data_IF_798212206576
#
_entry.id   IF_798212206576
#
_cell.length_a   1.000
_cell.length_b   1.000
_cell.length_c   1.000
_cell.angle_alpha   90.00
_cell.angle_beta   90.00
_cell.angle_gamma   90.00
#
_symmetry.space_group_name_H-M   'P 1'
#
loop_
_entity.id
_entity.type
_entity.pdbx_description
1 polymer ?
#
# COMPACT_ATOMS: atom_id res chain seq x y z
N UNK A 1 16.43 -3.34 -28.89
CA UNK A 1 14.92 -3.64 -28.59
C UNK A 1 13.98 -4.55 -29.56
N UNK A 2 13.67 -5.74 -28.60
CA UNK A 2 12.71 -6.49 -29.70
C UNK A 2 11.87 -5.86 -30.47
N UNK A 3 11.21 -5.80 -31.56
CA UNK A 3 10.50 -4.98 -32.52
C UNK A 3 9.44 -6.11 -33.12
N UNK A 4 7.85 -5.67 -33.18
CA UNK A 4 7.09 -6.64 -33.83
C UNK A 4 7.11 -6.78 -35.20
N UNK A 5 6.70 -7.66 -36.12
CA UNK A 5 6.37 -7.51 -37.10
C UNK A 5 5.24 -8.27 -37.56
N UNK A 6 4.89 -7.77 -38.93
CA UNK A 6 3.51 -8.81 -39.25
C UNK A 6 3.86 -8.91 -40.65
N UNK A 7 3.30 -9.99 -41.02
CA UNK A 7 2.87 -10.53 -42.80
C UNK A 7 2.40 -9.42 -43.39
N UNK A 8 2.51 -8.90 -44.34
CA UNK A 8 1.62 -8.09 -45.21
C UNK A 8 0.76 -9.22 -46.30
N UNK A 9 0.12 -8.59 -46.82
CA UNK A 9 -0.26 -9.36 -47.86
C UNK A 9 -0.03 -10.01 -49.27
N UNK A 10 1.08 -9.11 -49.04
CA UNK A 10 2.45 -9.32 -50.23
C UNK A 10 3.18 -10.75 -49.63
N UNK A 11 2.77 -11.36 -48.98
CA UNK A 11 3.79 -11.89 -47.71
C UNK A 11 5.21 -11.62 -47.41
N UNK A 12 5.38 -9.96 -47.35
CA UNK A 12 6.88 -9.62 -46.68
C UNK A 12 6.58 -9.47 -45.57
N UNK A 13 7.46 -9.82 -44.46
CA UNK A 13 7.50 -8.48 -43.57
C UNK A 13 7.58 -7.23 -43.01
N UNK A 14 6.55 -6.56 -42.68
CA UNK A 14 6.42 -5.41 -42.26
C UNK A 14 6.56 -5.16 -40.52
N UNK A 15 7.89 -3.75 -40.20
CA UNK A 15 7.92 -3.73 -39.08
C UNK A 15 7.30 -2.35 -38.36
N UNK A 16 5.81 -3.15 -37.53
CA UNK A 16 5.58 -2.41 -36.60
C UNK A 16 6.62 -1.23 -35.67
N UNK A 17 6.27 -0.01 -36.41
CA UNK A 17 6.74 1.40 -35.64
C UNK A 17 6.12 1.17 -34.34
N UNK A 18 6.89 1.90 -33.46
CA UNK A 18 6.86 2.43 -31.97
C UNK A 18 5.73 3.40 -31.97
N UNK A 19 4.24 2.91 -31.63
CA UNK A 19 3.20 3.71 -31.50
C UNK A 19 2.14 3.63 -31.91
N UNK A 20 0.84 3.50 -31.51
CA UNK A 20 0.05 3.68 -32.17
C UNK A 20 -0.77 2.38 -33.35
N UNK A 21 -0.41 0.93 -33.35
CA UNK A 21 -0.70 0.17 -33.99
C UNK A 21 -2.40 0.01 -33.00
N UNK A 22 -3.40 -0.03 -34.25
CA UNK A 22 -4.75 -0.12 -33.50
C UNK A 22 -5.23 -0.88 -34.87
N UNK A 23 -6.38 -1.97 -34.03
CA UNK A 23 -7.11 -3.15 -34.71
C UNK A 23 -8.52 -2.42 -35.21
N UNK A 24 -9.31 -2.60 -36.07
CA UNK A 24 -10.25 -2.31 -36.00
C UNK A 24 -10.95 -3.95 -35.98
N UNK A 25 -12.18 -3.41 -35.20
CA UNK A 25 -13.36 -4.47 -35.14
C UNK A 25 -14.15 -4.66 -35.38
N UNK A 26 -14.46 -2.88 -36.65
CA UNK A 26 -15.50 -3.11 -37.70
C UNK A 26 -16.32 -1.71 -37.12
N UNK A 27 -16.21 -1.71 -35.75
CA UNK A 27 -16.79 -0.13 -34.88
C UNK A 27 -15.84 0.71 -34.65
N UNK A 28 -15.18 -0.05 -34.11
CA UNK A 28 -13.92 1.14 -33.02
C UNK A 28 -12.74 0.66 -33.63
N UNK A 29 -11.56 1.33 -33.43
CA UNK A 29 -10.13 1.35 -33.03
C UNK A 29 -9.89 0.85 -31.86
N UNK A 30 -9.63 -0.62 -31.68
CA UNK A 30 -8.85 -1.15 -30.26
C UNK A 30 -7.03 -1.27 -30.59
N UNK A 31 -6.81 -0.81 -29.22
CA UNK A 31 -5.13 -1.38 -29.44
C UNK A 31 -4.92 -3.35 -29.51
N UNK A 32 -3.72 -3.40 -30.42
CA UNK A 32 -4.31 -4.73 -30.95
C UNK A 32 -3.38 -5.59 -29.18
N UNK A 33 -3.66 -6.08 -29.29
CA UNK A 33 -3.52 -7.33 -28.26
C UNK A 33 -2.34 -8.44 -28.53
N UNK A 34 -1.20 -8.13 -28.86
CA UNK A 34 0.15 -8.48 -29.57
C UNK A 34 -0.08 -10.20 -28.97
N UNK A 35 -0.52 -11.09 -29.34
CA UNK A 35 -0.13 -12.73 -29.34
C UNK A 35 0.93 -13.71 -29.76
N UNK A 36 1.65 -13.87 -29.52
CA UNK A 36 2.47 -14.99 -30.49
C UNK A 36 2.11 -16.88 -30.02
N UNK A 37 2.06 -17.21 -30.94
CA UNK A 37 1.28 -18.75 -31.16
C UNK A 37 2.71 -20.13 -30.72
N UNK A 38 2.74 -20.24 -29.57
CA UNK A 38 4.14 -21.13 -29.42
C UNK A 38 3.99 -22.33 -29.64
N UNK A 39 3.33 -23.35 -30.46
CA UNK A 39 2.77 -24.07 -31.18
C UNK A 39 1.44 -25.15 -29.92
N UNK A 40 1.04 -24.62 -28.92
CA UNK A 40 0.12 -25.02 -28.11
C UNK A 40 -0.39 -24.20 -27.95
N UNK A 41 -0.24 -22.58 -27.39
CA UNK A 41 -0.86 -21.81 -26.52
C UNK A 41 -0.65 -20.43 -27.34
N UNK A 42 -1.96 -19.09 -27.35
CA UNK A 42 -1.22 -18.08 -27.62
C UNK A 42 -0.57 -17.18 -25.99
N UNK A 43 0.38 -16.96 -26.64
CA UNK A 43 1.34 -16.26 -25.39
C UNK A 43 1.10 -14.86 -25.48
N UNK A 44 0.59 -14.02 -24.57
CA UNK A 44 0.52 -12.37 -24.47
C UNK A 44 2.01 -11.84 -24.74
N UNK A 45 2.24 -11.17 -26.07
CA UNK A 45 3.43 -10.59 -26.47
C UNK A 45 3.55 -9.42 -25.85
N UNK A 46 2.78 -8.66 -25.06
CA UNK A 46 2.63 -7.15 -24.49
C UNK A 46 2.25 -7.04 -23.31
N UNK A 47 3.34 -6.77 -22.49
CA UNK A 47 2.62 -6.35 -21.24
C UNK A 47 1.47 -5.14 -21.15
N UNK A 48 0.25 -5.54 -19.94
CA UNK A 48 -0.27 -4.38 -20.09
C UNK A 48 0.07 -3.65 -18.52
N UNK A 49 -0.41 -2.16 -18.49
CA UNK A 49 0.04 -1.69 -17.30
C UNK A 49 -1.28 -1.44 -16.61
N UNK A 50 -1.79 -2.19 -15.47
CA UNK A 50 -2.34 -1.76 -14.59
C UNK A 50 -2.21 -0.61 -13.04
N UNK A 51 -3.33 -0.56 -12.55
CA UNK A 51 -3.45 0.59 -11.81
C UNK A 51 -4.60 -0.10 -10.99
N UNK A 52 -4.28 -0.49 -9.27
CA UNK A 52 -5.30 -0.93 -8.79
C UNK A 52 -5.09 0.08 -7.41
N UNK A 53 -6.37 -0.43 -6.82
CA UNK A 53 -6.32 0.47 -5.59
C UNK A 53 -7.40 -0.57 -4.78
N UNK A 54 -6.59 -0.55 -3.63
CA UNK A 54 -6.94 -1.49 -2.23
C UNK A 54 -7.59 -0.83 -1.23
N UNK A 55 -8.46 -0.15 -0.65
CA UNK A 55 -8.62 0.65 0.07
C UNK A 55 -8.83 -0.91 1.54
N UNK A 56 -8.26 -0.13 2.75
CA UNK A 56 -7.70 -1.01 4.13
C UNK A 56 -9.50 -1.59 4.18
N UNK A 57 -9.28 -2.57 4.84
CA UNK A 57 -10.73 -3.68 5.53
C UNK A 57 -10.86 -3.71 6.77
N UNK A 58 -9.67 -3.13 7.93
CA UNK A 58 -9.41 -3.02 9.07
C UNK A 58 -8.25 -1.73 9.28
N UNK A 59 -8.33 -1.60 10.32
CA UNK A 59 -7.62 -0.29 11.04
C UNK A 59 -7.68 -0.22 12.82
N UNK A 60 -6.55 -0.29 13.37
CA UNK A 60 -6.47 0.01 14.75
C UNK A 60 -5.18 0.65 15.41
N UNK A 61 -5.22 0.99 16.52
CA UNK A 61 -4.16 1.53 17.12
C UNK A 61 -3.95 0.56 18.22
N UNK A 62 -2.26 0.86 18.78
CA UNK A 62 -1.84 -0.43 19.36
C UNK A 62 -0.85 0.84 20.54
N UNK A 63 -0.74 -0.09 22.04
CA UNK A 63 -0.18 0.32 22.81
C UNK A 63 0.79 -0.18 23.62
N UNK A 64 2.22 0.03 23.67
CA UNK A 64 2.71 -0.72 24.97
C UNK A 64 2.35 -0.37 26.21
N UNK A 65 2.00 -1.25 26.42
CA UNK A 65 1.83 -0.90 28.33
C UNK A 65 2.72 -2.14 28.78
N UNK A 66 3.00 -2.27 30.32
CA UNK A 66 4.15 -3.43 30.93
C UNK A 66 3.39 -4.36 30.80
N UNK A 67 2.43 -5.40 30.33
CA UNK A 67 1.85 -6.22 29.36
C UNK A 67 2.17 -6.79 28.02
N UNK A 68 2.86 -5.75 27.91
CA UNK A 68 3.29 -5.85 26.24
C UNK A 68 2.25 -4.76 24.77
N UNK A 69 2.69 -4.91 23.85
CA UNK A 69 1.35 -4.51 22.70
C UNK A 69 0.59 -4.86 23.08
N UNK A 70 -0.78 -4.35 23.17
CA UNK A 70 -2.21 -4.83 23.69
C UNK A 70 -3.09 -3.12 22.47
N UNK A 71 -4.14 -3.88 21.76
CA UNK A 71 -5.16 -3.32 21.42
C UNK A 71 -5.71 -1.92 22.36
N UNK A 72 -5.62 -0.80 21.53
CA UNK A 72 -6.77 0.41 21.53
C UNK A 72 -8.23 0.17 22.22
N UNK A 73 -8.68 -1.01 21.76
CA UNK A 73 -9.62 -1.43 22.63
C UNK A 73 -9.65 -1.70 24.24
N UNK A 74 -8.88 -1.50 24.69
CA UNK A 74 -8.48 -1.95 26.38
C UNK A 74 -8.27 -0.15 27.10
N UNK A 75 -8.15 0.39 25.92
CA UNK A 75 -7.69 2.45 25.91
C UNK A 75 -9.05 2.97 25.28
N UNK A 76 -9.46 3.49 26.44
CA UNK A 76 -10.59 4.44 26.58
C UNK A 76 -9.78 5.90 26.13
N UNK A 77 -9.29 6.11 24.49
CA UNK A 77 -8.86 7.13 24.01
C UNK A 77 -9.95 7.59 23.09
N UNK A 78 -9.95 9.00 23.09
CA UNK A 78 -10.65 10.01 21.95
C UNK A 78 -10.37 9.19 20.40
N UNK A 79 -9.33 8.71 20.48
CA UNK A 79 -8.81 7.84 18.79
C UNK A 79 -9.36 6.11 18.34
N UNK A 80 -9.90 5.59 19.69
CA UNK A 80 -9.94 4.09 19.50
C UNK A 80 -11.33 4.07 18.95
N UNK A 81 -11.30 3.18 18.10
CA UNK A 81 -10.39 2.15 18.44
C UNK A 81 -9.13 1.82 16.55
N UNK A 82 -10.50 2.39 15.79
CA UNK A 82 -9.99 1.85 14.76
C UNK A 82 -9.07 3.36 13.64
N UNK A 83 -8.48 4.26 14.72
CA UNK A 83 -7.34 5.30 13.85
C UNK A 83 -5.70 4.01 14.51
N UNK A 84 -4.98 3.96 13.05
CA UNK A 84 -3.90 3.86 13.43
C UNK A 84 -2.64 5.27 13.69
N UNK A 85 -2.42 4.92 14.74
CA UNK A 85 -1.39 6.01 15.25
C UNK A 85 0.01 5.76 15.49
N UNK A 86 1.03 6.06 16.00
CA UNK A 86 2.39 5.98 15.58
C UNK A 86 2.64 7.02 16.63
N UNK A 87 4.03 7.13 17.64
CA UNK A 87 4.81 7.72 18.58
C UNK A 87 4.34 7.83 19.50
N UNK A 88 4.94 8.80 20.51
CA UNK A 88 4.46 9.01 21.95
C UNK A 88 3.65 10.61 21.98
N UNK A 89 2.65 10.59 22.57
CA UNK A 89 1.97 11.75 22.94
C UNK A 89 2.22 12.19 24.04
N UNK A 90 2.82 12.17 25.22
CA UNK A 90 3.22 12.28 26.62
C UNK A 90 4.69 11.58 27.44
N UNK A 91 5.85 11.98 26.01
CA UNK A 91 7.04 11.61 26.56
C UNK A 91 7.71 11.40 27.87
N UNK A 92 7.21 12.63 28.94
CA UNK A 92 7.18 12.77 30.12
C UNK A 92 6.26 12.11 31.24
N UNK A 93 5.26 11.45 31.22
CA UNK A 93 4.59 11.10 32.00
C UNK A 93 4.94 9.71 32.62
N UNK A 94 5.26 9.74 33.81
CA UNK A 94 5.72 8.28 34.39
C UNK A 94 4.79 6.85 33.69
N UNK A 95 3.33 6.97 33.48
CA UNK A 95 2.58 5.92 33.23
C UNK A 95 2.44 5.32 31.85
N UNK A 96 3.39 6.64 30.72
CA UNK A 96 3.05 6.33 29.37
C UNK A 96 4.36 7.04 28.63
N UNK A 97 5.55 7.04 29.79
CA UNK A 97 6.64 7.72 29.30
C UNK A 97 7.70 6.65 27.82
N UNK A 98 7.59 5.45 28.21
CA UNK A 98 7.90 4.14 27.71
C UNK A 98 6.94 3.93 26.92
N UNK A 99 6.23 4.29 26.89
CA UNK A 99 5.00 3.48 25.54
C UNK A 99 4.53 4.15 24.39
N UNK A 100 5.43 3.44 23.62
CA UNK A 100 5.34 3.26 22.62
C UNK A 100 3.66 3.57 21.73
N UNK A 101 3.21 4.69 20.68
CA UNK A 101 1.83 4.12 19.82
C UNK A 101 2.33 3.57 18.53
N UNK A 102 1.30 2.57 18.17
CA UNK A 102 1.41 1.84 16.89
C UNK A 102 0.45 1.45 16.07
N UNK A 103 0.62 1.48 14.86
CA UNK A 103 -0.86 1.16 14.06
C UNK A 103 -0.72 -0.04 13.15
N UNK A 104 -1.78 -0.62 13.18
CA UNK A 104 -1.77 -1.78 12.49
C UNK A 104 -2.60 -1.30 10.80
N UNK A 105 -2.83 -1.78 9.52
CA UNK A 105 -3.68 -1.74 8.67
C UNK A 105 -3.76 -2.44 7.97
N UNK A 106 -5.26 -3.00 8.35
CA UNK A 106 -5.58 -4.53 7.72
C UNK A 106 -5.77 -4.54 6.04
N UNK A 107 -5.50 -5.36 4.79
CA UNK A 107 -6.50 -5.14 3.12
C UNK A 107 -6.79 -5.98 3.27
N UNK A 108 -7.83 -6.72 2.14
CA UNK A 108 -7.46 -7.94 1.95
C UNK A 108 -7.00 -7.98 0.80
N UNK A 109 -5.46 -9.03 1.84
CA UNK A 109 -4.78 -9.53 0.98
C UNK A 109 -4.51 -10.77 0.37
N UNK A 110 -5.90 -11.49 -0.08
CA UNK A 110 -6.32 -12.16 -0.90
C UNK A 110 -6.35 -11.84 -2.62
N UNK A 111 -7.22 -11.11 -2.06
CA UNK A 111 -7.52 -9.99 -3.07
C UNK A 111 -6.46 -9.06 -4.32
N UNK A 112 -5.76 -8.37 -3.27
CA UNK A 112 -4.51 -8.19 -3.77
C UNK A 112 -3.84 -9.54 -4.45
N UNK A 113 -3.32 -10.73 -3.83
CA UNK A 113 -2.71 -11.44 -4.54
C UNK A 113 -3.22 -11.86 -5.61
N UNK A 114 -4.48 -12.30 -6.15
CA UNK A 114 -5.04 -12.28 -6.83
C UNK A 114 -4.97 -11.55 -8.24
N UNK A 115 -5.05 -10.06 -7.91
CA UNK A 115 -5.21 -8.83 -8.87
C UNK A 115 -2.98 -9.00 -9.26
N UNK A 116 -2.40 -9.14 -8.43
CA UNK A 116 -1.17 -9.29 -8.59
C UNK A 116 -0.26 -10.56 -8.99
N UNK A 117 -1.22 -11.50 -9.49
CA UNK A 117 -0.62 -13.07 -9.66
C UNK A 117 0.14 -12.72 -11.50
N UNK A 118 1.60 -13.17 -11.15
CA UNK A 118 1.69 -13.20 -12.50
C UNK A 118 2.52 -11.68 -12.82
N UNK A 119 2.12 -10.56 -12.24
CA UNK A 119 3.04 -8.96 -12.23
C UNK A 119 4.46 -8.97 -11.66
N UNK A 120 4.19 -8.24 -12.61
CA UNK A 120 5.93 -7.22 -12.39
C UNK A 120 5.74 -6.12 -11.72
N UNK A 121 6.00 -5.47 -10.28
CA UNK A 121 5.49 -4.70 -9.65
C UNK A 121 6.32 -3.33 -10.09
N UNK A 122 5.39 -2.04 -10.84
CA UNK A 122 6.06 -0.71 -11.13
C UNK A 122 6.46 0.30 -10.27
N UNK A 123 5.27 0.25 -9.54
CA UNK A 123 4.79 1.44 -8.08
C UNK A 123 4.02 1.04 -7.40
N UNK A 124 4.34 0.99 -6.05
CA UNK A 124 3.39 0.96 -4.76
C UNK A 124 3.41 2.40 -3.89
N UNK A 125 2.62 2.71 -3.33
CA UNK A 125 1.64 3.87 -2.70
C UNK A 125 0.62 3.60 -1.78
N UNK A 126 1.56 4.37 -0.68
CA UNK A 126 -0.04 4.46 0.29
C UNK A 126 -0.48 5.39 1.18
N UNK A 127 -2.16 5.78 0.48
CA UNK A 127 -2.39 6.66 0.97
C UNK A 127 -2.57 6.73 2.41
N UNK A 128 -2.00 8.17 2.95
CA UNK A 128 -2.45 7.98 4.90
C UNK A 128 -3.57 9.31 4.77
N UNK A 129 -3.96 9.35 5.56
CA UNK A 129 -4.88 11.18 5.95
C UNK A 129 -4.43 10.96 7.89
N UNK A 130 -4.23 12.64 7.93
CA UNK A 130 -3.08 12.73 9.15
C UNK A 130 -4.48 13.42 9.61
N UNK A 131 -5.19 13.02 11.12
CA UNK A 131 -6.51 13.88 11.45
C UNK A 131 -5.95 14.26 12.48
N UNK A 132 -4.48 14.12 13.35
CA UNK A 132 -4.48 14.97 14.44
C UNK A 132 -2.55 14.48 14.20
N UNK A 133 -1.54 15.29 15.01
CA UNK A 133 -0.43 15.41 15.17
C UNK A 133 0.19 16.33 16.44
N UNK A 134 0.80 15.87 17.05
CA UNK A 134 1.52 16.65 18.36
C UNK A 134 1.48 18.37 18.05
N UNK A 135 2.52 18.46 16.43
CA UNK A 135 2.68 19.86 16.66
C UNK A 135 1.51 20.22 15.82
N UNK A 136 1.18 21.28 15.34
CA UNK A 136 0.26 22.30 14.66
C UNK A 136 0.58 21.76 13.12
N UNK A 137 2.08 22.01 12.69
CA UNK A 137 2.74 22.22 11.82
C UNK A 137 3.30 20.53 11.34
N UNK A 138 2.92 20.25 11.85
CA UNK A 138 2.93 18.31 11.65
C UNK A 138 3.51 17.73 12.04
N UNK A 139 4.06 16.45 11.24
CA UNK A 139 5.21 15.40 11.89
C UNK A 139 5.47 14.86 10.68
N UNK A 140 6.38 13.65 11.35
CA UNK A 140 6.93 12.45 10.61
C UNK A 140 5.82 10.88 10.38
N UNK A 141 5.50 10.86 9.48
CA UNK A 141 4.98 9.49 9.69
C UNK A 141 6.45 8.28 9.47
N UNK A 142 6.09 7.45 9.85
CA UNK A 142 7.68 6.20 10.12
C UNK A 142 6.40 4.77 9.47
N UNK A 143 6.59 4.28 8.56
CA UNK A 143 5.85 3.24 7.73
C UNK A 143 6.80 1.32 7.79
N UNK A 144 5.55 0.69 8.25
CA UNK A 144 6.36 -0.66 8.29
C UNK A 144 5.20 -1.55 7.55
N UNK A 145 5.74 -2.62 7.82
CA UNK A 145 4.98 -3.81 7.56
C UNK A 145 4.79 -4.97 8.32
N UNK A 146 3.45 -5.91 8.34
CA UNK A 146 2.99 -6.65 9.25
C UNK A 146 2.47 -8.48 8.24
N UNK A 147 2.76 -9.30 8.76
CA UNK A 147 1.85 -10.26 8.04
C UNK A 147 1.17 -11.17 8.88
N UNK A 148 0.64 -10.37 9.65
CA UNK A 148 -0.66 -11.18 10.35
C UNK A 148 -1.98 -11.20 9.64
N UNK A 149 -2.62 -12.40 9.51
CA UNK A 149 -3.63 -12.71 8.39
C UNK A 149 -4.79 -12.81 9.63
N UNK A 150 -5.88 -12.41 9.64
CA UNK A 150 -7.11 -12.42 10.41
C UNK A 150 -7.70 -10.69 10.36
N UNK A 151 -8.68 -10.81 10.83
CA UNK A 151 -9.62 -9.74 10.29
C UNK A 151 -8.81 -8.34 11.27
N UNK A 152 -7.84 -8.76 12.83
CA UNK A 152 -7.21 -8.30 13.85
C UNK A 152 -6.75 -8.87 14.62
N UNK A 153 -5.29 -8.64 15.04
CA UNK A 153 -4.76 -8.91 16.12
C UNK A 153 -4.82 -8.05 17.38
N UNK A 154 -4.93 -8.68 18.26
CA UNK A 154 -4.88 -8.15 19.72
C UNK A 154 -3.66 -7.74 20.45
N UNK A 155 -2.64 -7.79 19.49
CA UNK A 155 -1.08 -7.51 19.74
C UNK A 155 -0.38 -6.94 18.40
N UNK A 156 0.23 -5.41 18.67
CA UNK A 156 0.84 -5.26 17.52
C UNK A 156 1.68 -5.97 16.74
N UNK A 157 2.22 -6.15 15.25
CA UNK A 157 3.06 -7.21 15.01
C UNK A 157 3.75 -5.98 13.68
N UNK A 158 4.75 -6.36 13.65
CA UNK A 158 5.86 -5.57 12.51
C UNK A 158 6.85 -6.45 12.06
N UNK A 159 7.01 -6.65 10.64
CA UNK A 159 7.88 -7.80 10.57
C UNK A 159 9.21 -6.53 9.51
N UNK A 160 8.82 -5.72 8.95
CA UNK A 160 9.36 -4.60 8.83
C UNK A 160 9.52 -3.36 8.88
N UNK A 161 10.46 -2.67 9.76
CA UNK A 161 10.41 -1.17 10.35
C UNK A 161 11.27 -0.10 9.31
N UNK A 162 10.52 0.86 9.50
CA UNK A 162 10.74 2.31 8.50
C UNK A 162 11.11 1.86 7.30
N UNK A 163 10.04 1.41 6.52
CA UNK A 163 10.61 0.71 4.75
C UNK A 163 10.22 2.06 4.33
N UNK A 164 9.11 2.85 4.61
CA UNK A 164 9.49 4.61 3.76
C UNK A 164 9.35 5.63 5.19
N UNK A 165 9.35 6.69 5.26
CA UNK A 165 9.20 7.84 5.80
C UNK A 165 8.48 9.09 5.20
N UNK A 166 7.59 9.68 5.61
CA UNK A 166 6.50 11.18 5.55
C UNK A 166 6.16 12.39 5.99
N UNK A 167 6.90 13.11 5.82
CA UNK A 167 6.60 14.03 6.17
C UNK A 167 4.72 14.91 6.48
N UNK A 168 4.07 15.10 7.21
CA UNK A 168 2.81 15.78 6.84
C UNK A 168 2.39 17.32 7.70
N UNK A 169 3.06 17.78 6.88
CA UNK A 169 2.56 19.64 7.14
C UNK A 169 1.69 20.06 8.13
N UNK A 170 1.00 19.32 8.69
CA UNK A 170 -0.36 19.62 9.82
C UNK A 170 -1.40 18.63 9.52
N UNK A 171 -2.50 19.01 10.51
CA UNK A 171 -3.51 18.58 10.94
C UNK A 171 -3.87 18.46 9.55
N UNK A 172 -5.15 17.60 9.28
CA UNK A 172 -6.14 17.26 8.31
C UNK A 172 -5.46 17.82 6.89
N UNK A 173 -4.19 16.72 7.10
CA UNK A 173 -3.54 16.99 5.70
C UNK A 173 -3.36 15.13 5.03
N UNK A 174 -3.65 14.96 3.72
CA UNK A 174 -2.83 13.87 3.38
C UNK A 174 -1.83 13.51 2.52
N UNK A 175 -1.68 12.58 1.90
CA UNK A 175 -0.97 12.07 0.90
C UNK A 175 -0.44 10.78 0.40
N UNK A 176 0.08 10.43 -0.69
CA UNK A 176 0.51 9.41 -1.01
C UNK A 176 2.07 9.14 -0.80
N UNK A 177 2.09 8.13 -0.02
CA UNK A 177 3.49 7.98 0.22
C UNK A 177 4.31 6.73 -0.34
N UNK A 178 5.18 7.11 -1.51
CA UNK A 178 5.86 6.03 -2.26
C UNK A 178 6.41 4.67 -1.38
N UNK A 179 6.25 3.47 -1.39
CA UNK A 179 6.70 2.42 -0.70
C UNK A 179 7.86 1.82 -1.46
N UNK A 180 8.44 1.27 -1.64
CA UNK A 180 9.76 0.03 -2.07
C UNK A 180 8.74 -0.65 -3.17
N UNK A 181 9.11 -1.01 -4.04
CA UNK A 181 8.34 -2.06 -4.94
C UNK A 181 8.49 -3.47 -4.22
N UNK A 182 9.33 -3.76 -3.67
CA UNK A 182 9.29 -5.06 -2.93
C UNK A 182 8.41 -4.86 -2.17
N UNK A 183 7.55 -3.94 -1.31
CA UNK A 183 6.75 -4.45 -0.76
C UNK A 183 5.28 -4.80 -1.34
N UNK A 184 5.24 -4.38 -2.85
CA UNK A 184 3.91 -5.18 -3.48
C UNK A 184 4.59 -6.49 -3.82
N UNK A 185 5.98 -6.84 -4.20
CA UNK A 185 6.15 -8.05 -4.08
C UNK A 185 6.09 -9.37 -3.42
N UNK A 186 6.24 -8.59 -1.96
CA UNK A 186 5.79 -8.87 -0.69
C UNK A 186 4.36 -9.45 -0.31
N UNK A 187 3.63 -8.37 -0.88
CA UNK A 187 2.29 -8.81 -0.67
C UNK A 187 1.57 -9.76 -1.78
N UNK A 188 2.52 -10.07 -2.80
CA UNK A 188 1.62 -10.60 -4.10
C UNK A 188 2.44 -11.94 -3.81
N UNK A 189 3.82 -12.32 -3.33
CA UNK A 189 4.39 -13.14 -2.94
C UNK A 189 4.32 -14.09 -1.42
N UNK A 190 2.85 -13.45 -0.77
CA UNK A 190 2.42 -13.92 0.40
C UNK A 190 3.12 -13.71 1.71
N UNK A 191 4.00 -12.61 1.22
CA UNK A 191 5.33 -12.77 2.59
C UNK A 191 4.96 -11.48 3.82
N UNK A 192 4.05 -10.37 3.46
CA UNK A 192 3.80 -9.75 3.92
C UNK A 192 1.96 -9.67 3.65
N UNK A 193 0.99 -9.09 4.29
CA UNK A 193 -0.52 -8.80 4.80
C UNK A 193 -0.66 -7.50 4.21
N UNK A 194 -0.25 -6.36 5.30
CA UNK A 194 -0.24 -5.19 5.47
C UNK A 194 0.57 -4.39 6.10
N UNK A 195 -0.22 -2.79 6.25
CA UNK A 195 1.00 -2.17 6.61
C UNK A 195 0.84 -1.68 7.90
N UNK A 196 2.14 -1.06 8.58
CA UNK A 196 1.96 -0.65 9.99
C UNK A 196 2.82 1.03 9.72
N UNK A 197 2.34 1.50 11.24
CA UNK A 197 2.68 3.03 11.52
C UNK A 197 3.21 2.84 12.52
N UNK A 198 4.72 3.43 13.23
CA UNK A 198 5.47 2.89 14.17
C UNK A 198 6.70 4.13 14.15
N UNK A 199 6.45 5.37 14.85
CA UNK A 199 7.36 6.15 14.91
C UNK A 199 8.61 5.11 15.99
N UNK A 200 9.51 6.03 15.95
CA UNK A 200 10.85 6.06 16.80
C UNK A 200 10.70 6.44 18.36
N UNK A 201 10.98 5.39 19.31
CA UNK A 201 10.77 6.03 20.67
C UNK A 201 11.09 7.13 21.31
N UNK A 202 9.81 7.70 21.90
CA UNK A 202 9.88 9.07 22.62
C UNK A 202 9.87 10.38 21.97
N UNK A 203 10.07 10.54 20.70
CA UNK A 203 9.37 12.10 19.83
C UNK A 203 8.01 11.97 19.31
N UNK A 204 7.71 13.55 19.90
CA UNK A 204 6.29 14.02 19.70
C UNK A 204 5.82 14.35 18.46
N UNK A 205 7.34 14.57 17.25
CA UNK A 205 7.69 14.96 16.18
C UNK A 205 6.98 13.45 15.15
N UNK A 206 6.84 12.28 15.48
CA UNK A 206 6.41 11.10 15.31
C UNK A 206 4.86 11.00 15.60
N UNK A 207 4.27 11.55 16.61
CA UNK A 207 3.15 11.57 17.07
C UNK A 207 1.85 12.10 16.03
N UNK A 208 1.56 10.65 15.56
CA UNK A 208 0.31 11.26 14.63
C UNK A 208 -0.69 9.98 15.02
N UNK A 209 -1.63 10.59 14.30
CA UNK A 209 -2.93 9.98 14.38
C UNK A 209 -3.44 10.15 13.06
N UNK A 210 -3.77 8.78 12.47
CA UNK A 210 -4.18 8.62 11.15
C UNK A 210 -5.80 8.31 10.68
N UNK A 211 -6.50 8.55 9.75
CA UNK A 211 -7.99 8.32 9.40
C UNK A 211 -7.56 6.76 9.67
N UNK A 212 -8.88 6.07 10.09
CA UNK A 212 -8.88 4.48 9.93
C UNK A 212 -9.92 4.32 8.89
N UNK A 213 -10.29 2.87 8.91
CA UNK A 213 -11.06 2.59 7.87
C UNK A 213 -13.27 2.81 7.93
N UNK A 214 -13.01 3.76 9.07
CA UNK A 214 -14.33 3.83 8.84
C UNK A 214 -14.51 5.35 8.47
N UNK A 215 -13.71 6.57 8.29
CA UNK A 215 -13.16 7.57 7.71
C UNK A 215 -13.83 7.83 6.20
N UNK A 216 -14.57 7.06 5.53
CA UNK A 216 -15.15 7.06 3.96
C UNK A 216 -13.73 7.31 3.58
N UNK A 217 -13.97 8.37 2.83
CA UNK A 217 -12.51 8.70 1.57
C UNK A 217 -11.17 8.93 2.40
N UNK A 218 -11.28 9.31 3.90
CA UNK A 218 -10.21 9.44 4.03
C UNK A 218 -9.47 8.02 4.74
N UNK A 219 -10.25 6.86 4.82
CA UNK A 219 -9.70 5.79 5.07
C UNK A 219 -8.40 5.43 4.27
N UNK A 220 -7.03 4.23 4.55
CA UNK A 220 -5.80 4.23 4.53
C UNK A 220 -5.99 3.11 3.12
N UNK A 221 -5.34 4.04 1.96
CA UNK A 221 -5.52 2.89 0.51
C UNK A 221 -4.11 2.43 0.20
N UNK A 222 -3.46 1.44 -0.58
CA UNK A 222 -3.16 1.52 -1.10
C UNK A 222 -2.99 1.35 -2.62
N UNK A 223 -2.37 1.77 -3.51
CA UNK A 223 -2.05 1.95 -5.20
C UNK A 223 -1.16 1.25 -5.65
N UNK A 224 -1.33 -0.13 -6.62
CA UNK A 224 -0.30 -0.77 -7.12
C UNK A 224 -0.42 -0.76 -8.46
N UNK A 225 0.64 0.00 -9.12
CA UNK A 225 1.11 -0.12 -10.57
C UNK A 225 1.43 -1.21 -11.02
N UNK A 226 1.42 -1.97 -12.01
CA UNK A 226 2.18 -3.23 -12.22
C UNK A 226 1.82 -3.51 -13.95
N UNK A 227 2.47 -4.50 -14.53
CA UNK A 227 2.30 -5.11 -15.38
C UNK A 227 2.11 -6.36 -15.61
N UNK A 228 1.14 -6.83 -16.14
CA UNK A 228 0.99 -8.21 -16.71
C UNK A 228 0.37 -9.07 -17.97
#
# INVERSE_FOLDING_TARGET
MPFVKYRGANGEWIKLGGGNVRVSNGHTWIPPRARIWDGHNWIKCLEEKHVDEFVATNSGGYWWSDHGNVSHNHFNSLWAPNYPLQGNYRPYHDRFSNNGQHGMIYFNDQDIRNHLAGARIERVELFLYAVHSAYFNGGEAVIGTHNFRGGWSDVFQEVNHGVARARFYGRNTSQWIVLPNWVGDNLRDNLISGITTNGENASLWQYIVFAGTNQGWKAPKLRITYVK
#
